data_IF_711887327782
#
_entry.id   IF_711887327782
#
_cell.length_a   1.000
_cell.length_b   1.000
_cell.length_c   1.000
_cell.angle_alpha   90.00
_cell.angle_beta   90.00
_cell.angle_gamma   90.00
#
_symmetry.space_group_name_H-M   'P 1'
#
loop_
_entity.id
_entity.type
_entity.pdbx_description
1 polymer ?
#
# COMPACT_ATOMS: atom_id res chain seq x y z
N UNK A 1 44.83 19.78 -27.62
CA UNK A 1 43.87 19.27 -27.53
C UNK A 1 43.10 18.95 -25.83
N UNK A 2 42.23 20.10 -25.48
CA UNK A 2 42.10 20.43 -23.71
C UNK A 2 40.64 20.00 -24.25
N UNK A 3 40.65 18.36 -23.91
CA UNK A 3 39.11 18.11 -23.73
C UNK A 3 38.93 17.87 -22.15
N UNK A 4 38.56 18.96 -21.65
CA UNK A 4 37.07 19.17 -21.42
C UNK A 4 36.25 18.55 -20.03
N UNK A 5 36.72 18.81 -18.54
CA UNK A 5 35.95 18.77 -17.53
C UNK A 5 34.81 19.54 -17.38
N UNK A 6 34.17 19.72 -18.48
CA UNK A 6 33.12 20.66 -18.59
C UNK A 6 32.12 19.88 -19.26
N UNK A 7 32.53 19.00 -20.32
CA UNK A 7 31.31 18.14 -21.03
C UNK A 7 30.82 16.91 -19.80
N UNK A 8 31.59 16.36 -19.63
CA UNK A 8 31.38 15.38 -18.67
C UNK A 8 30.50 15.45 -17.14
N UNK A 9 30.75 17.14 -16.58
CA UNK A 9 29.95 17.64 -15.64
C UNK A 9 28.30 17.72 -16.49
N UNK A 10 28.38 18.29 -17.54
CA UNK A 10 27.27 19.17 -18.14
C UNK A 10 26.25 17.26 -18.32
N UNK A 11 27.41 16.32 -19.44
CA UNK A 11 26.49 15.21 -19.48
C UNK A 11 25.78 14.57 -18.26
N UNK A 12 26.73 14.66 -16.90
CA UNK A 12 26.12 13.97 -15.85
C UNK A 12 25.10 14.66 -15.17
N UNK A 13 24.92 15.87 -14.77
CA UNK A 13 23.57 16.81 -14.54
C UNK A 13 22.57 16.48 -15.51
N UNK A 14 22.79 16.32 -17.07
CA UNK A 14 21.32 16.15 -17.67
C UNK A 14 21.09 14.55 -17.41
N UNK A 15 21.64 13.45 -17.17
CA UNK A 15 21.13 12.40 -16.73
C UNK A 15 20.86 12.35 -15.69
N UNK A 16 21.20 12.53 -14.85
CA UNK A 16 20.53 12.90 -13.55
C UNK A 16 19.02 13.66 -13.22
N UNK A 17 18.81 14.97 -14.32
CA UNK A 17 17.61 15.56 -14.24
C UNK A 17 16.57 14.65 -15.02
N UNK A 18 17.15 13.92 -15.83
CA UNK A 18 16.51 13.11 -16.78
C UNK A 18 16.08 11.97 -15.85
N UNK A 19 16.96 11.32 -14.92
CA UNK A 19 16.25 10.04 -14.12
C UNK A 19 15.30 10.54 -13.20
N UNK A 20 15.36 11.81 -12.64
CA UNK A 20 14.56 12.69 -11.43
C UNK A 20 13.14 12.71 -12.19
N UNK A 21 13.09 13.76 -13.27
CA UNK A 21 11.71 13.06 -13.86
C UNK A 21 11.38 12.00 -14.39
N UNK A 22 11.69 11.20 -14.74
CA UNK A 22 11.46 9.45 -14.80
C UNK A 22 10.77 9.40 -13.87
N UNK A 23 11.63 9.41 -12.39
CA UNK A 23 11.05 8.62 -11.15
C UNK A 23 9.75 9.52 -10.56
N UNK A 24 9.72 10.48 -10.83
CA UNK A 24 8.88 11.66 -10.98
C UNK A 24 7.29 11.15 -11.58
N UNK A 25 7.48 10.62 -12.48
CA UNK A 25 6.51 10.01 -13.33
C UNK A 25 5.67 9.30 -13.12
N UNK A 26 6.85 8.00 -12.73
CA UNK A 26 6.75 6.84 -11.99
C UNK A 26 6.09 6.96 -10.95
N UNK A 27 6.07 7.64 -9.80
CA UNK A 27 5.19 7.69 -8.48
C UNK A 27 4.08 8.51 -9.28
N UNK A 28 3.92 9.84 -9.83
CA UNK A 28 2.64 10.20 -10.08
C UNK A 28 1.70 8.69 -10.81
N UNK A 29 1.98 7.95 -11.49
CA UNK A 29 1.06 6.61 -11.85
C UNK A 29 1.09 5.97 -10.63
N UNK A 30 1.81 5.99 -10.25
CA UNK A 30 1.82 4.77 -9.00
C UNK A 30 1.17 5.37 -7.97
N UNK A 31 0.90 6.40 -7.26
CA UNK A 31 -0.25 7.19 -6.47
C UNK A 31 -1.61 6.89 -6.76
N UNK A 32 -2.05 7.31 -8.25
CA UNK A 32 -2.92 6.97 -8.26
C UNK A 32 -3.69 5.86 -8.47
N UNK A 33 -2.47 4.54 -9.05
CA UNK A 33 -3.01 3.05 -8.92
C UNK A 33 -3.26 2.51 -7.38
N UNK A 34 -2.18 3.19 -6.36
CA UNK A 34 -2.27 2.86 -5.02
C UNK A 34 -3.57 3.13 -4.18
N UNK A 35 -3.98 4.74 -4.72
CA UNK A 35 -5.05 5.69 -4.04
C UNK A 35 -6.23 4.31 -4.45
N UNK A 36 -6.67 3.85 -5.99
CA UNK A 36 -7.50 3.08 -6.62
C UNK A 36 -7.30 1.84 -5.90
N UNK A 37 -6.40 1.05 -5.66
CA UNK A 37 -6.23 -0.31 -5.10
C UNK A 37 -6.86 -0.41 -4.03
N UNK A 38 -7.15 0.55 -2.77
CA UNK A 38 -7.50 0.47 -1.63
C UNK A 38 -9.22 0.31 -1.90
N UNK A 39 -9.78 0.76 -2.85
CA UNK A 39 -11.39 0.84 -3.35
C UNK A 39 -11.32 -0.64 -3.56
N UNK A 40 -10.43 -1.11 -4.22
CA UNK A 40 -10.40 -2.14 -4.74
C UNK A 40 -10.15 -3.35 -3.97
N UNK A 41 -9.33 -3.51 -2.82
CA UNK A 41 -9.15 -4.20 -1.67
C UNK A 41 -10.73 -4.35 -0.66
N UNK A 42 -10.91 -2.62 -0.85
CA UNK A 42 -12.85 -3.00 0.07
C UNK A 42 -13.55 -3.75 -1.10
N UNK A 43 -13.73 -3.54 -1.89
CA UNK A 43 -14.99 -4.59 -2.95
C UNK A 43 -14.45 -5.95 -2.84
N UNK A 44 -13.26 -6.16 -2.29
CA UNK A 44 -13.09 -7.62 -2.54
C UNK A 44 -13.16 -8.55 -0.93
N UNK A 45 -12.67 -7.67 -0.42
CA UNK A 45 -12.90 -7.63 1.20
C UNK A 45 -15.02 -7.85 1.98
N UNK A 46 -15.60 -7.04 0.92
CA UNK A 46 -16.92 -7.55 1.10
C UNK A 46 -17.51 -8.82 0.61
N UNK A 47 -16.73 -9.48 -0.69
CA UNK A 47 -17.21 -10.43 -0.70
C UNK A 47 -16.65 -11.79 0.18
N UNK A 48 -15.55 -11.40 0.69
CA UNK A 48 -15.12 -12.31 1.91
C UNK A 48 -15.58 -13.03 3.11
N UNK A 49 -16.74 -12.29 3.89
CA UNK A 49 -17.89 -12.53 4.61
C UNK A 49 -19.08 -13.40 3.80
N UNK A 50 -19.33 -13.40 2.79
CA UNK A 50 -20.18 -14.29 2.16
C UNK A 50 -19.41 -15.50 1.89
N UNK A 51 -18.21 -15.60 0.90
CA UNK A 51 -17.93 -17.06 0.91
C UNK A 51 -17.07 -17.90 1.67
N UNK A 52 -16.93 -17.37 2.99
CA UNK A 52 -16.34 -18.20 4.26
C UNK A 52 -17.56 -18.10 5.25
N UNK A 53 -18.79 -18.08 4.76
CA UNK A 53 -19.93 -18.40 5.35
C UNK A 53 -20.24 -17.93 6.68
N UNK A 54 -19.51 -16.75 6.95
CA UNK A 54 -19.26 -16.30 8.11
C UNK A 54 -20.49 -16.07 9.25
N UNK A 55 -21.81 -16.08 8.83
CA UNK A 55 -23.01 -15.82 9.36
C UNK A 55 -23.01 -17.24 10.16
N UNK A 56 -22.56 -18.53 9.55
CA UNK A 56 -22.33 -19.37 10.42
C UNK A 56 -21.59 -19.69 11.52
N UNK A 57 -20.81 -19.31 11.40
CA UNK A 57 -19.59 -19.26 12.30
C UNK A 57 -19.98 -18.81 13.40
N UNK A 58 -20.25 -17.52 13.21
CA UNK A 58 -20.73 -16.11 13.64
C UNK A 58 -21.74 -15.88 14.86
N UNK A 59 -22.45 -17.25 14.76
CA UNK A 59 -23.78 -17.10 15.42
C UNK A 59 -23.04 -18.26 16.69
N UNK A 60 -22.06 -18.98 16.40
CA UNK A 60 -21.52 -19.73 17.47
C UNK A 60 -20.25 -19.06 18.60
N UNK A 61 -20.34 -18.07 18.33
CA UNK A 61 -19.85 -17.12 19.02
C UNK A 61 -20.79 -16.38 20.14
N UNK A 62 -20.35 -16.16 21.59
CA UNK A 62 -20.70 -15.26 22.55
C UNK A 62 -21.57 -13.68 21.55
N UNK A 63 -22.81 -13.66 21.97
CA UNK A 63 -23.21 -12.34 21.63
C UNK A 63 -22.13 -10.89 21.79
N UNK A 64 -21.42 -11.05 22.72
CA UNK A 64 -20.40 -9.34 22.63
C UNK A 64 -19.23 -9.94 21.96
N UNK A 65 -18.76 -11.45 21.66
CA UNK A 65 -17.75 -11.27 20.01
C UNK A 65 -18.22 -11.13 18.87
N UNK A 66 -19.62 -11.13 18.56
CA UNK A 66 -20.08 -11.55 17.61
C UNK A 66 -20.03 -9.78 17.23
N UNK A 67 -20.25 -8.96 18.00
CA UNK A 67 -20.74 -7.56 18.22
C UNK A 67 -19.45 -6.97 17.84
N UNK A 68 -18.26 -6.94 18.74
CA UNK A 68 -16.91 -6.76 18.58
C UNK A 68 -15.96 -6.94 17.19
N UNK A 69 -16.24 -8.17 16.84
CA UNK A 69 -16.11 -8.40 15.65
C UNK A 69 -16.25 -7.44 14.83
N UNK A 70 -18.03 -7.27 14.55
CA UNK A 70 -18.30 -6.57 13.24
C UNK A 70 -18.21 -4.94 13.38
N UNK A 71 -17.96 -4.16 15.04
CA UNK A 71 -17.25 -3.16 14.93
C UNK A 71 -16.27 -2.77 14.69
N UNK A 72 -15.08 -4.05 14.91
CA UNK A 72 -14.00 -4.08 14.03
C UNK A 72 -13.86 -4.20 12.87
N UNK A 73 -14.50 -4.59 11.91
CA UNK A 73 -14.59 -5.06 10.78
C UNK A 73 -15.01 -3.48 9.95
N UNK A 74 -15.86 -2.83 10.42
CA UNK A 74 -16.23 -1.70 10.57
C UNK A 74 -15.45 -0.44 10.24
N UNK A 75 -14.53 -0.32 11.62
CA UNK A 75 -13.15 0.34 11.43
C UNK A 75 -12.29 0.19 10.77
N UNK A 76 -11.92 -1.67 10.46
CA UNK A 76 -10.84 -1.59 8.78
C UNK A 76 -10.98 -0.99 8.18
N UNK A 77 -12.79 -0.85 7.32
CA UNK A 77 -13.61 -0.32 6.32
C UNK A 77 -13.28 0.93 6.35
N UNK A 78 -13.65 1.48 7.48
CA UNK A 78 -12.85 3.32 7.42
C UNK A 78 -11.63 3.68 7.13
N UNK A 79 -11.04 2.56 7.99
CA UNK A 79 -9.41 2.68 7.84
C UNK A 79 -9.02 2.79 6.22
N UNK A 80 -9.48 1.55 5.50
CA UNK A 80 -9.10 1.36 3.93
C UNK A 80 -9.81 2.48 2.87
N UNK A 81 -10.89 3.22 3.32
CA UNK A 81 -11.37 4.15 3.09
C UNK A 81 -10.52 5.44 3.06
N UNK A 82 -10.13 5.81 4.07
CA UNK A 82 -9.47 6.91 4.88
C UNK A 82 -7.99 7.23 4.02
N UNK A 83 -7.19 5.80 4.08
CA UNK A 83 -6.23 5.59 3.52
C UNK A 83 -5.95 6.04 1.98
N UNK A 84 -7.10 5.21 1.28
CA UNK A 84 -7.59 5.03 -0.23
C UNK A 84 -8.18 6.42 -0.69
N UNK A 85 -8.59 7.60 0.52
CA UNK A 85 -9.45 9.15 -0.31
C UNK A 85 -7.91 9.78 0.28
N UNK A 86 -7.27 9.75 1.45
CA UNK A 86 -6.39 10.87 1.62
C UNK A 86 -4.92 10.48 0.31
N UNK A 87 -4.75 9.42 0.04
CA UNK A 87 -3.74 9.36 -0.86
C UNK A 87 -4.58 10.21 -2.24
N UNK A 88 -5.34 9.81 -2.44
CA UNK A 88 -5.72 10.36 -3.75
C UNK A 88 -6.49 12.28 -3.78
N UNK A 89 -6.35 12.60 -2.24
CA UNK A 89 -6.95 13.76 -2.44
C UNK A 89 -5.09 14.85 -1.43
N UNK A 90 -4.20 14.28 -1.00
CA UNK A 90 -2.97 14.68 -1.20
C UNK A 90 -1.88 14.03 -1.93
N UNK A 91 -2.38 13.74 -3.26
CA UNK A 91 -1.04 13.57 -4.20
C UNK A 91 -0.27 14.28 -4.61
N UNK A 92 -0.92 15.40 -4.83
CA UNK A 92 0.42 16.49 -4.83
C UNK A 92 1.09 16.76 -3.44
N UNK A 93 1.13 16.49 -2.70
CA UNK A 93 1.62 16.43 -1.33
C UNK A 93 2.89 15.53 -1.57
N UNK A 94 1.91 14.59 -1.69
CA UNK A 94 2.95 13.54 -1.46
C UNK A 94 4.12 13.08 -2.61
N UNK A 95 3.63 14.38 -3.80
CA UNK A 95 5.08 14.03 -4.91
C UNK A 95 5.98 15.50 -4.70
N UNK A 96 5.01 16.00 -3.72
CA UNK A 96 6.41 17.10 -3.48
C UNK A 96 7.16 16.62 -2.25
N UNK A 97 6.60 15.88 -1.60
CA UNK A 97 7.54 15.49 -0.50
C UNK A 97 7.28 15.73 0.91
N UNK A 98 6.01 16.99 1.04
CA UNK A 98 5.44 17.44 2.42
C UNK A 98 5.45 16.57 3.89
N UNK A 99 6.37 17.02 4.45
CA UNK A 99 6.62 16.55 5.58
C UNK A 99 5.33 15.19 6.64
N UNK A 100 4.26 16.48 6.46
CA UNK A 100 3.07 15.60 6.55
C UNK A 100 2.62 14.34 5.91
N UNK A 101 2.34 15.09 4.67
CA UNK A 101 2.27 13.87 3.67
C UNK A 101 3.52 12.40 3.71
N UNK A 102 4.52 12.79 4.24
CA UNK A 102 5.59 11.34 3.86
C UNK A 102 5.55 10.65 5.75
N UNK A 103 4.22 11.75 6.54
CA UNK A 103 4.28 11.09 7.43
C UNK A 103 3.64 9.94 7.28
N UNK A 104 2.32 10.09 6.89
CA UNK A 104 1.00 9.93 6.39
C UNK A 104 1.94 8.28 5.70
N UNK A 105 2.66 8.82 4.25
CA UNK A 105 3.13 7.57 3.81
C UNK A 105 3.85 6.38 4.58
N UNK A 106 4.57 7.05 5.40
CA UNK A 106 5.28 5.75 6.31
C UNK A 106 4.47 5.18 7.47
N UNK A 107 3.27 6.16 7.78
CA UNK A 107 2.55 5.08 8.88
C UNK A 107 1.52 4.54 7.86
N UNK A 108 1.32 4.52 6.67
CA UNK A 108 0.38 3.82 5.58
C UNK A 108 1.11 2.64 5.55
N UNK A 109 2.76 2.68 5.03
CA UNK A 109 3.52 1.54 4.24
C UNK A 109 3.56 0.64 5.72
N UNK A 110 4.08 1.16 7.02
CA UNK A 110 3.95 0.51 8.16
C UNK A 110 2.60 -0.35 8.14
N UNK A 111 1.33 -0.04 8.44
CA UNK A 111 0.17 -0.62 8.48
C UNK A 111 0.17 -1.36 7.43
N UNK A 112 0.60 -1.65 6.36
CA UNK A 112 0.67 -2.95 5.43
C UNK A 112 1.48 -3.87 5.27
N UNK A 113 2.54 -3.60 5.59
CA UNK A 113 3.99 -4.03 5.79
C UNK A 113 3.35 -5.13 7.28
N UNK A 114 3.09 -4.31 8.06
CA UNK A 114 2.45 -5.51 9.63
C UNK A 114 1.34 -5.80 9.16
N UNK A 115 0.50 -5.80 8.41
CA UNK A 115 -0.59 -6.90 7.41
C UNK A 115 -0.08 -8.54 7.10
N UNK A 116 0.73 -7.85 5.95
CA UNK A 116 1.78 -9.01 5.56
C UNK A 116 2.15 -9.39 6.44
N UNK A 117 2.76 -9.55 7.36
CA UNK A 117 3.66 -10.11 8.58
C UNK A 117 2.70 -11.14 9.24
N UNK A 118 1.35 -10.22 9.55
CA UNK A 118 0.77 -11.25 10.74
C UNK A 118 -0.15 -12.15 9.80
N UNK A 119 -0.46 -12.02 8.13
CA UNK A 119 -0.91 -13.27 7.57
C UNK A 119 -0.02 -13.96 7.19
N UNK A 120 1.46 -13.72 7.09
CA UNK A 120 2.32 -14.98 6.85
C UNK A 120 2.96 -15.33 8.04
N UNK A 121 3.10 -14.95 9.09
CA UNK A 121 3.69 -15.37 11.19
C UNK A 121 2.50 -16.04 11.29
N UNK A 122 1.58 -15.17 11.65
CA UNK A 122 -0.09 -16.10 12.63
C UNK A 122 -0.75 -17.17 11.89
N UNK A 123 -0.81 -17.04 10.39
CA UNK A 123 -2.05 -17.50 10.03
C UNK A 123 -1.21 -19.14 9.59
N UNK A 124 -1.63 -20.46 10.13
CA UNK A 124 -0.85 -21.80 9.50
C UNK A 124 -2.19 -22.44 8.57
N UNK A 125 -0.92 -22.08 7.60
CA UNK A 125 -1.80 -22.88 5.82
C UNK A 125 -2.38 -24.34 6.17
N UNK A 126 -2.57 -24.93 7.16
CA UNK A 126 -3.35 -26.20 7.92
C UNK A 126 -4.81 -25.65 8.16
N UNK A 127 -5.15 -24.10 8.51
CA UNK A 127 -6.84 -24.20 9.09
C UNK A 127 -7.06 -23.42 7.89
N UNK A 128 -6.61 -23.30 6.79
CA UNK A 128 -7.07 -22.51 5.37
C UNK A 128 -8.44 -23.43 4.67
N UNK A 129 -9.16 -23.05 4.46
CA UNK A 129 -10.11 -23.67 3.30
C UNK A 129 -9.77 -24.18 1.81
N UNK A 130 -10.24 -25.30 1.45
CA UNK A 130 -9.74 -26.07 0.64
C UNK A 130 -10.39 -25.61 -0.81
N UNK A 131 -9.78 -24.99 -1.72
CA UNK A 131 -9.99 -24.62 -2.98
C UNK A 131 -9.24 -23.90 -3.40
N UNK A 132 -9.21 -24.16 -4.79
CA UNK A 132 -8.34 -23.27 -5.48
C UNK A 132 -8.79 -21.87 -5.88
N UNK A 133 -10.02 -21.39 -5.70
CA UNK A 133 -10.33 -19.80 -6.08
C UNK A 133 -10.10 -19.34 -4.63
N UNK A 134 -10.24 -20.00 -3.32
CA UNK A 134 -9.49 -19.43 -2.17
C UNK A 134 -8.30 -19.74 -2.26
N UNK A 135 -7.52 -19.97 -2.63
CA UNK A 135 -5.96 -19.92 -2.87
C UNK A 135 -5.60 -18.78 -3.60
N UNK A 136 -6.67 -18.35 -4.90
CA UNK A 136 -6.39 -17.15 -5.84
C UNK A 136 -6.59 -16.21 -5.49
N UNK A 137 -8.08 -16.22 -4.79
CA UNK A 137 -8.23 -14.84 -3.88
C UNK A 137 -7.17 -14.24 -2.66
N UNK A 138 -6.08 -15.34 -2.10
CA UNK A 138 -5.42 -14.90 -0.89
C UNK A 138 -4.26 -14.07 -1.83
N UNK A 139 -3.52 -15.44 -2.61
CA UNK A 139 -2.75 -15.11 -3.60
C UNK A 139 -2.95 -13.22 -4.05
N UNK A 140 -4.02 -12.83 -4.74
CA UNK A 140 -3.89 -11.74 -5.40
C UNK A 140 -3.96 -10.49 -4.26
N UNK A 141 -4.68 -11.00 -2.71
CA UNK A 141 -4.68 -9.99 -1.94
C UNK A 141 -3.51 -10.07 -1.37
N UNK A 142 -2.94 -11.14 -1.34
CA UNK A 142 -1.23 -10.68 -0.76
C UNK A 142 -0.39 -9.85 -1.85
N UNK A 143 -0.50 -10.58 -2.82
CA UNK A 143 0.16 -9.69 -4.17
C UNK A 143 0.09 -7.98 -3.78
N UNK A 144 -1.70 -7.50 -3.57
CA UNK A 144 -2.08 -6.02 -3.88
C UNK A 144 -1.60 -5.77 -2.52
N UNK A 145 -1.00 -6.30 -1.30
CA UNK A 145 -0.79 -6.02 -0.12
C UNK A 145 0.82 -5.53 0.22
N UNK A 146 1.56 -6.39 -0.91
CA UNK A 146 3.00 -6.25 -1.41
C UNK A 146 2.95 -5.10 -1.95
N UNK A 147 2.36 -4.46 -2.79
CA UNK A 147 2.18 -3.48 -3.71
C UNK A 147 1.93 -2.20 -3.06
N UNK A 148 1.07 -2.06 -2.07
CA UNK A 148 0.50 -1.08 -1.43
C UNK A 148 1.68 -0.68 -0.43
N UNK A 149 2.21 -1.81 0.11
CA UNK A 149 3.31 -1.93 1.24
C UNK A 149 5.01 -1.11 0.24
N UNK A 150 5.28 -1.84 -0.85
CA UNK A 150 6.61 -0.96 -1.51
C UNK A 150 6.43 -0.13 -2.44
N UNK A 151 5.00 0.52 -2.52
CA UNK A 151 4.71 1.80 -3.16
C UNK A 151 5.05 3.02 -1.82
N UNK A 152 4.64 2.43 -0.84
CA UNK A 152 4.42 3.86 0.31
C UNK A 152 5.54 3.87 1.02
N UNK A 153 6.44 2.42 1.23
CA UNK A 153 7.48 2.63 1.32
C UNK A 153 8.60 2.98 0.82
N UNK A 154 8.72 2.84 -0.77
CA UNK A 154 9.70 3.04 -1.53
C UNK A 154 9.37 5.10 -2.05
N UNK A 155 8.24 5.53 -1.68
CA UNK A 155 7.92 6.85 -1.99
C UNK A 155 8.59 7.25 -0.56
N UNK A 156 8.65 7.24 0.39
CA UNK A 156 8.74 7.27 1.69
C UNK A 156 10.91 7.12 1.64
N UNK A 157 11.32 6.35 1.52
CA UNK A 157 12.81 6.32 1.65
C UNK A 157 12.92 7.06 0.19
N UNK A 158 12.66 7.43 -0.85
CA UNK A 158 12.60 8.05 -2.15
C UNK A 158 13.14 9.44 -1.38
N UNK A 159 12.21 10.39 -0.70
CA UNK A 159 12.25 11.52 -0.12
C UNK A 159 13.25 11.79 0.90
N UNK A 160 12.98 11.14 1.72
CA UNK A 160 13.97 11.01 3.00
C UNK A 160 15.30 10.73 2.83
N UNK A 161 15.46 9.73 1.79
CA UNK A 161 17.13 9.12 1.89
C UNK A 161 17.50 9.30 0.21
N UNK A 162 16.97 9.37 -0.61
CA UNK A 162 17.65 9.40 -2.07
C UNK A 162 18.04 10.87 -2.83
N UNK A 163 16.67 11.42 -2.39
CA UNK A 163 16.97 12.93 -2.65
C UNK A 163 17.11 13.80 -2.03
N UNK A 164 18.63 13.98 -2.46
CA UNK A 164 19.63 14.87 -1.51
C UNK A 164 18.88 16.62 -1.38
N UNK A 165 18.68 17.23 -0.45
CA UNK A 165 18.32 18.43 -0.04
C UNK A 165 18.87 19.53 -0.99
N UNK A 166 17.60 19.75 -1.86
CA UNK A 166 17.91 21.04 -3.20
C UNK A 166 17.45 21.83 -2.31
#
# INVERSE_FOLDING_TARGET
MLCTPCDTAIHASNSRAMSNMLIHRIFNIDLWLVGVAHFVILFASFQVPYRLGWKQDLRQLRAFNRKLLWVQSGFTVLTIIAFGTLTLALHAEFLRGDRAALGLAGFIGIYWTTRILVDTIYFSHADWPTGTAFLVGHVLLTLLFSFLAASYVGLFIWHVWLRPNG
#
